data_IF_598041029297
#
_entry.id   IF_598041029297
#
_cell.length_a   1.000
_cell.length_b   1.000
_cell.length_c   1.000
_cell.angle_alpha   90.00
_cell.angle_beta   90.00
_cell.angle_gamma   90.00
#
_symmetry.space_group_name_H-M   'P 1'
#
loop_
_entity.id
_entity.type
_entity.pdbx_description
1 polymer ?
#
# COMPACT_ATOMS: atom_id res chain seq x y z
N UNK A 1 -16.38 -19.24 -17.31
CA UNK A 1 -15.85 -18.01 -17.72
C UNK A 1 -14.42 -18.31 -18.17
N UNK A 2 -13.40 -17.46 -19.07
CA UNK A 2 -12.18 -17.22 -18.96
C UNK A 2 -11.82 -16.12 -19.59
N UNK A 3 -10.40 -15.45 -18.77
CA UNK A 3 -10.16 -14.44 -20.15
C UNK A 3 -9.42 -14.66 -20.95
N UNK A 4 -9.55 -14.64 -22.29
CA UNK A 4 -9.80 -15.02 -23.72
C UNK A 4 -8.40 -14.68 -23.94
N UNK A 5 -8.23 -12.83 -24.04
CA UNK A 5 -6.75 -11.96 -24.16
C UNK A 5 -6.78 -10.30 -23.52
N UNK A 6 -5.48 -10.74 -23.41
CA UNK A 6 -4.95 -9.44 -22.74
C UNK A 6 -4.51 -8.43 -23.66
N UNK A 7 -4.64 -7.21 -24.25
CA UNK A 7 -4.11 -6.35 -24.94
C UNK A 7 -3.69 -4.98 -24.16
N UNK A 8 -2.05 -4.84 -24.32
CA UNK A 8 -1.36 -3.40 -24.19
C UNK A 8 -1.97 -2.58 -23.74
N UNK A 9 -3.43 -1.95 -24.37
CA UNK A 9 -4.03 -0.89 -24.50
C UNK A 9 -5.41 -0.61 -22.93
N UNK A 10 -5.50 -1.74 -22.35
CA UNK A 10 -5.44 -1.84 -20.99
C UNK A 10 -7.43 -2.61 -21.82
N UNK A 11 -7.55 -3.39 -22.21
CA UNK A 11 -8.38 -3.62 -22.43
C UNK A 11 -8.65 -4.89 -22.66
N UNK A 12 -9.68 -5.90 -21.87
CA UNK A 12 -10.07 -7.51 -21.29
C UNK A 12 -11.19 -7.46 -22.17
N UNK A 13 -11.47 -9.02 -23.10
CA UNK A 13 -12.48 -9.47 -23.71
C UNK A 13 -12.63 -10.74 -22.79
N UNK A 14 -14.06 -10.35 -22.08
CA UNK A 14 -14.32 -11.26 -21.09
C UNK A 14 -15.88 -12.47 -21.83
N UNK A 15 -15.72 -13.88 -21.99
CA UNK A 15 -16.63 -14.23 -22.40
C UNK A 15 -17.44 -14.89 -20.99
N UNK A 16 -18.50 -14.52 -21.15
CA UNK A 16 -20.12 -14.37 -20.07
C UNK A 16 -21.01 -15.71 -20.81
N UNK A 17 -20.83 -17.25 -20.02
CA UNK A 17 -22.28 -17.57 -20.10
C UNK A 17 -23.27 -17.58 -18.94
N UNK A 18 -24.17 -16.72 -19.62
CA UNK A 18 -25.36 -16.38 -18.13
C UNK A 18 -26.14 -18.04 -18.11
N UNK A 19 -26.58 -18.61 -16.98
CA UNK A 19 -27.28 -20.09 -16.81
C UNK A 19 -28.37 -19.96 -17.41
N UNK A 20 -29.11 -18.78 -18.29
CA UNK A 20 -30.18 -18.84 -18.55
C UNK A 20 -30.43 -18.60 -19.96
N UNK A 21 -28.97 -18.42 -20.86
CA UNK A 21 -29.14 -17.73 -22.17
C UNK A 21 -28.13 -18.99 -22.58
N UNK A 22 -28.55 -19.02 -24.04
CA UNK A 22 -27.75 -19.77 -25.07
C UNK A 22 -26.36 -18.90 -25.82
N UNK A 23 -26.60 -17.88 -25.17
CA UNK A 23 -25.69 -16.63 -25.76
C UNK A 23 -24.34 -16.24 -24.93
N UNK A 24 -23.40 -16.24 -26.32
CA UNK A 24 -21.93 -15.64 -25.49
C UNK A 24 -22.28 -14.35 -25.65
N UNK A 25 -22.19 -13.61 -24.56
CA UNK A 25 -22.53 -12.38 -24.81
C UNK A 25 -20.96 -11.90 -24.49
N UNK A 26 -20.11 -11.11 -25.32
CA UNK A 26 -18.66 -10.29 -25.37
C UNK A 26 -18.96 -9.09 -24.87
N UNK A 27 -18.07 -9.00 -23.72
CA UNK A 27 -17.76 -7.51 -23.66
C UNK A 27 -16.67 -6.64 -23.72
N UNK A 28 -16.73 -5.75 -24.21
CA UNK A 28 -15.51 -4.77 -24.05
C UNK A 28 -15.25 -4.49 -22.63
N UNK A 29 -14.15 -4.00 -21.96
CA UNK A 29 -13.83 -3.85 -20.80
C UNK A 29 -12.74 -3.04 -20.67
N UNK A 30 -13.26 -1.98 -19.90
CA UNK A 30 -11.88 -1.05 -19.20
C UNK A 30 -11.50 -1.11 -17.94
N UNK A 31 -10.43 -1.01 -17.53
CA UNK A 31 -9.63 -1.31 -16.31
C UNK A 31 -9.50 -0.14 -15.34
N UNK A 32 -10.20 -0.11 -14.22
CA UNK A 32 -10.14 1.29 -13.41
C UNK A 32 -9.02 0.66 -12.26
N UNK A 33 -8.27 1.38 -11.87
CA UNK A 33 -7.68 1.23 -10.76
C UNK A 33 -7.33 2.41 -10.09
N UNK A 34 -6.86 2.59 -8.55
CA UNK A 34 -6.37 4.10 -7.92
C UNK A 34 -5.27 4.12 -8.16
N UNK A 35 -4.98 5.37 -8.55
CA UNK A 35 -4.40 5.82 -9.34
C UNK A 35 -3.17 6.82 -8.53
N UNK A 36 -3.45 6.61 -6.98
CA UNK A 36 -2.33 7.62 -5.95
C UNK A 36 -1.81 6.17 -5.45
N UNK A 37 -0.80 6.67 -6.10
CA UNK A 37 0.34 5.72 -5.83
C UNK A 37 0.73 4.69 -4.29
N UNK A 38 1.09 6.17 -3.13
CA UNK A 38 0.88 5.77 -1.86
C UNK A 38 -0.76 4.64 -1.05
N UNK A 39 -1.80 5.07 -1.73
CA UNK A 39 -2.71 4.02 -1.46
C UNK A 39 -2.42 2.60 -1.54
N UNK A 40 -2.89 1.98 -0.41
CA UNK A 40 -3.15 0.76 0.14
C UNK A 40 -4.31 0.03 -0.64
N UNK A 41 -4.99 0.47 -1.24
CA UNK A 41 -6.31 -0.40 -1.56
C UNK A 41 -5.96 -1.34 -3.34
N UNK A 42 -6.14 -2.07 -2.89
CA UNK A 42 -6.09 -3.43 -3.73
C UNK A 42 -7.75 -3.55 -4.77
N UNK A 43 -8.14 -3.12 -5.01
CA UNK A 43 -9.62 -3.14 -6.04
C UNK A 43 -8.87 -2.88 -7.84
N UNK A 44 -9.79 -3.77 -8.33
CA UNK A 44 -9.34 -3.61 -10.02
C UNK A 44 -11.05 -3.16 -9.60
N UNK A 45 -11.65 -2.22 -10.89
CA UNK A 45 -12.79 -2.20 -11.27
C UNK A 45 -13.07 -2.34 -12.73
N UNK A 46 -13.62 -3.27 -13.49
CA UNK A 46 -14.26 -3.70 -14.75
C UNK A 46 -15.24 -2.87 -14.92
N UNK A 47 -14.97 -2.05 -15.65
CA UNK A 47 -16.24 -1.11 -16.47
C UNK A 47 -16.64 -2.14 -17.64
N UNK A 48 -17.60 -2.74 -17.67
CA UNK A 48 -18.21 -3.48 -19.02
C UNK A 48 -18.98 -2.44 -20.11
N UNK A 49 -18.70 -2.62 -21.06
CA UNK A 49 -19.31 -2.11 -22.20
C UNK A 49 -19.78 -2.85 -23.37
N UNK A 50 -20.94 -2.69 -23.87
CA UNK A 50 -21.59 -3.58 -25.11
C UNK A 50 -20.29 -3.69 -26.27
N UNK A 51 -19.73 -4.71 -26.73
CA UNK A 51 -18.83 -4.56 -27.85
C UNK A 51 -19.48 -4.22 -29.21
N UNK A 52 -20.79 -4.13 -29.43
CA UNK A 52 -21.80 -3.22 -30.28
C UNK A 52 -21.37 -1.95 -30.44
N UNK A 53 -21.51 -1.30 -29.15
CA UNK A 53 -21.48 -0.56 -28.80
C UNK A 53 -20.65 0.55 -27.70
N UNK A 54 -18.66 0.12 -28.59
CA UNK A 54 -18.02 0.94 -27.78
C UNK A 54 -17.80 2.70 -27.88
N UNK A 55 -19.02 2.79 -27.91
CA UNK A 55 -18.82 4.57 -27.73
C UNK A 55 -19.34 4.68 -26.88
N UNK A 56 -20.30 4.05 -25.84
CA UNK A 56 -21.34 4.51 -24.95
C UNK A 56 -20.61 5.33 -23.92
N UNK A 57 -21.04 5.92 -23.44
CA UNK A 57 -20.70 7.19 -22.31
C UNK A 57 -20.69 6.64 -21.59
N UNK A 58 -21.29 5.72 -20.81
CA UNK A 58 -21.13 4.63 -19.23
C UNK A 58 -21.19 3.14 -19.94
N UNK A 59 -20.50 3.10 -18.41
CA UNK A 59 -20.49 1.36 -18.38
C UNK A 59 -21.66 0.72 -18.20
N UNK A 60 -22.32 -0.17 -18.92
CA UNK A 60 -23.41 -1.41 -18.65
C UNK A 60 -23.21 -2.32 -17.07
N UNK A 61 -21.83 -2.32 -16.61
CA UNK A 61 -21.85 -2.94 -15.50
C UNK A 61 -20.45 -2.75 -14.93
N UNK A 62 -20.19 -2.55 -13.67
CA UNK A 62 -19.11 -1.91 -12.89
C UNK A 62 -18.95 -3.23 -11.99
N UNK A 63 -17.99 -4.12 -12.23
CA UNK A 63 -17.35 -4.79 -11.49
C UNK A 63 -16.35 -4.67 -10.51
N UNK A 64 -16.29 -5.00 -9.35
CA UNK A 64 -15.13 -4.53 -8.24
C UNK A 64 -15.05 -5.24 -7.66
N UNK A 65 -13.57 -5.89 -8.05
CA UNK A 65 -13.28 -6.96 -6.77
C UNK A 65 -11.65 -6.02 -6.08
N UNK A 66 -11.40 -7.25 -5.14
CA UNK A 66 -10.01 -6.90 -4.01
C UNK A 66 -9.18 -8.22 -4.60
N UNK A 67 -8.19 -7.49 -5.72
CA UNK A 67 -7.32 -8.87 -6.22
C UNK A 67 -6.58 -9.75 -5.68
N UNK A 68 -5.87 -9.22 -4.32
CA UNK A 68 -4.94 -10.04 -3.34
C UNK A 68 -5.95 -10.90 -2.89
N UNK A 69 -6.97 -10.48 -2.07
CA UNK A 69 -8.04 -11.07 -1.40
C UNK A 69 -8.92 -12.36 -1.62
N UNK A 70 -8.89 -12.28 -3.52
CA UNK A 70 -9.93 -12.56 -4.54
C UNK A 70 -11.09 -12.90 -4.01
N UNK A 71 -11.68 -11.49 -3.92
CA UNK A 71 -13.20 -11.25 -3.17
C UNK A 71 -13.67 -9.67 -4.05
N UNK A 72 -15.13 -10.27 -4.10
CA UNK A 72 -15.91 -9.07 -4.85
C UNK A 72 -16.07 -7.67 -3.48
N UNK A 73 -16.03 -6.81 -4.28
CA UNK A 73 -15.71 -5.61 -3.68
C UNK A 73 -16.96 -4.71 -3.78
N UNK A 74 -17.94 -4.41 -2.90
CA UNK A 74 -18.71 -3.39 -3.16
C UNK A 74 -18.24 -1.58 -2.94
N UNK A 75 -18.27 -1.11 -3.89
CA UNK A 75 -17.49 0.65 -3.43
C UNK A 75 -18.66 1.26 -3.41
N UNK A 76 -18.40 2.48 -2.40
CA UNK A 76 -19.32 3.72 -1.66
C UNK A 76 -18.99 4.83 -2.67
N UNK A 77 -19.94 5.87 -2.69
CA UNK A 77 -19.20 7.16 -3.03
C UNK A 77 -19.93 7.36 -4.74
N UNK A 78 -18.97 8.06 -5.50
CA UNK A 78 -19.90 8.46 -6.81
C UNK A 78 -20.16 7.49 -8.23
N UNK A 79 -19.03 6.44 -7.13
CA UNK A 79 -18.97 5.53 -8.31
C UNK A 79 -18.75 4.17 -7.49
N UNK A 80 -20.54 3.81 -6.75
CA UNK A 80 -21.16 2.84 -5.88
C UNK A 80 -21.36 2.40 -6.99
N UNK A 81 -20.89 0.84 -6.33
CA UNK A 81 -21.77 -0.82 -7.00
C UNK A 81 -22.84 -1.06 -6.36
N UNK A 82 -23.44 -1.40 -7.72
CA UNK A 82 -24.90 -1.36 -7.66
C UNK A 82 -25.42 -3.08 -6.73
N UNK A 83 -26.53 -2.88 -6.57
CA UNK A 83 -26.90 -4.46 -5.68
C UNK A 83 -26.60 -5.18 -6.86
N UNK A 84 -27.02 -5.48 -8.00
CA UNK A 84 -26.73 -6.09 -9.37
C UNK A 84 -25.56 -6.10 -9.81
N UNK A 85 -24.83 -5.26 -9.80
CA UNK A 85 -23.07 -5.53 -10.02
C UNK A 85 -22.31 -6.32 -8.99
N UNK A 86 -22.69 -5.91 -7.30
CA UNK A 86 -21.96 -6.47 -6.57
C UNK A 86 -22.44 -7.91 -6.65
N UNK A 87 -23.97 -8.91 -7.03
CA UNK A 87 -23.95 -9.80 -7.29
C UNK A 87 -23.63 -10.31 -8.47
N UNK A 88 -23.00 -9.45 -9.48
CA UNK A 88 -22.33 -10.11 -10.70
C UNK A 88 -20.44 -9.90 -10.37
N UNK A 89 -20.46 -9.00 -9.65
CA UNK A 89 -18.83 -9.27 -9.10
C UNK A 89 -18.72 -10.63 -8.17
N UNK A 90 -19.51 -11.26 -7.20
CA UNK A 90 -19.35 -12.26 -6.49
C UNK A 90 -18.90 -13.68 -8.06
N UNK A 91 -20.05 -13.36 -8.73
CA UNK A 91 -20.06 -14.59 -9.70
C UNK A 91 -18.69 -14.69 -10.32
N UNK A 92 -17.76 -13.51 -10.91
CA UNK A 92 -16.78 -13.19 -11.94
C UNK A 92 -15.79 -13.65 -10.95
N UNK A 93 -15.57 -13.51 -9.32
CA UNK A 93 -14.64 -14.39 -8.09
C UNK A 93 -14.97 -15.42 -8.42
N UNK A 94 -16.02 -16.11 -8.48
CA UNK A 94 -16.10 -17.83 -8.36
C UNK A 94 -15.69 -18.35 -9.42
N UNK A 95 -15.94 -18.24 -10.41
CA UNK A 95 -15.69 -18.43 -12.08
C UNK A 95 -14.18 -18.06 -12.40
N UNK A 96 -13.42 -17.84 -11.54
CA UNK A 96 -12.13 -17.18 -12.11
C UNK A 96 -11.30 -18.42 -11.60
N UNK A 97 -10.34 -18.62 -12.51
CA UNK A 97 -9.47 -19.93 -12.09
C UNK A 97 -8.07 -19.56 -11.54
N UNK A 98 -7.12 -20.33 -10.71
CA UNK A 98 -5.94 -19.22 -10.49
C UNK A 98 -4.64 -19.20 -11.49
N UNK A 99 -5.02 -19.13 -12.48
CA UNK A 99 -4.18 -18.81 -13.79
C UNK A 99 -4.87 -17.10 -13.62
N UNK A 100 -6.07 -16.80 -14.11
CA UNK A 100 -6.75 -15.50 -13.94
C UNK A 100 -6.40 -14.78 -12.92
N UNK A 101 -6.45 -14.89 -11.35
CA UNK A 101 -5.90 -14.99 -10.47
C UNK A 101 -4.45 -14.29 -10.39
N UNK A 102 -3.87 -15.06 -11.03
CA UNK A 102 -2.31 -15.07 -11.33
C UNK A 102 -1.87 -13.93 -11.95
N UNK A 103 -2.41 -13.81 -13.21
CA UNK A 103 -2.80 -12.62 -14.17
C UNK A 103 -2.92 -11.05 -13.93
N UNK A 104 -3.87 -11.01 -13.05
CA UNK A 104 -4.63 -9.86 -12.45
C UNK A 104 -3.65 -9.39 -11.34
N UNK A 105 -3.24 -9.92 -10.66
CA UNK A 105 -2.59 -9.77 -9.17
C UNK A 105 -1.31 -9.19 -10.30
N UNK A 106 -0.23 -10.14 -10.95
CA UNK A 106 0.68 -9.39 -11.57
C UNK A 106 0.54 -7.94 -12.63
N UNK A 107 -1.02 -7.68 -13.17
CA UNK A 107 -0.92 -7.04 -13.60
C UNK A 107 -1.00 -5.62 -12.50
N UNK A 108 -2.09 -5.38 -12.00
CA UNK A 108 -1.81 -5.06 -10.57
C UNK A 108 -0.80 -4.46 -10.36
N UNK A 109 -0.29 -5.34 -9.47
CA UNK A 109 1.22 -4.94 -8.98
C UNK A 109 1.72 -4.10 -9.45
N UNK A 110 2.57 -4.56 -11.62
CA UNK A 110 3.39 -4.18 -11.85
C UNK A 110 2.26 -2.54 -12.22
N UNK A 111 0.90 -2.23 -12.51
CA UNK A 111 0.41 -0.95 -12.74
C UNK A 111 0.68 0.05 -11.23
N UNK A 112 0.41 -0.39 -9.79
CA UNK A 112 0.50 0.23 -9.02
C UNK A 112 2.58 0.65 -8.79
N UNK A 113 3.08 -0.22 -9.46
CA UNK A 113 4.25 -0.11 -9.20
C UNK A 113 4.93 1.04 -9.86
N UNK A 114 4.30 0.98 -11.60
CA UNK A 114 4.54 1.85 -12.91
C UNK A 114 3.93 3.58 -12.16
N UNK A 115 3.06 3.32 -11.63
CA UNK A 115 2.56 4.67 -10.92
C UNK A 115 3.54 5.13 -9.83
N UNK A 116 3.81 4.49 -8.55
CA UNK A 116 5.08 4.80 -7.96
C UNK A 116 6.01 5.12 -8.44
N UNK A 117 6.78 4.73 -9.43
CA UNK A 117 7.96 5.35 -9.63
C UNK A 117 7.49 6.82 -10.50
N UNK A 118 6.34 6.85 -11.55
CA UNK A 118 6.66 7.73 -12.70
C UNK A 118 5.63 8.71 -11.65
N UNK A 119 5.17 8.73 -10.33
CA UNK A 119 4.46 10.15 -9.97
C UNK A 119 5.65 10.57 -9.60
N UNK A 120 5.68 12.30 -10.02
CA UNK A 120 6.29 13.21 -8.90
C UNK A 120 6.18 13.06 -7.61
N UNK A 121 7.44 13.46 -6.73
CA UNK A 121 7.30 13.55 -5.55
C UNK A 121 6.70 14.68 -4.87
N UNK A 122 6.50 15.67 -5.54
CA UNK A 122 5.73 16.71 -5.56
C UNK A 122 4.27 16.52 -4.93
N UNK A 123 3.42 15.65 -6.27
CA UNK A 123 2.21 15.56 -5.91
C UNK A 123 1.96 14.71 -5.00
N UNK A 124 2.74 14.38 -4.27
CA UNK A 124 2.24 13.36 -2.97
C UNK A 124 1.91 13.94 -1.77
N UNK A 125 1.10 13.58 -1.26
CA UNK A 125 0.72 13.98 -0.13
C UNK A 125 0.90 13.48 1.43
N UNK A 126 2.03 13.04 1.97
CA UNK A 126 2.30 12.24 2.62
C UNK A 126 2.55 13.01 3.83
N UNK A 127 1.61 12.18 4.90
CA UNK A 127 1.66 12.69 6.95
C UNK A 127 2.61 11.96 7.27
N UNK A 128 3.78 12.16 7.89
CA UNK A 128 4.44 11.87 8.81
C UNK A 128 4.57 12.09 10.33
N UNK A 129 5.07 11.18 11.38
CA UNK A 129 5.11 11.55 12.46
C UNK A 129 6.11 12.43 13.02
N UNK A 130 5.94 13.46 12.60
CA UNK A 130 7.15 14.27 12.73
C UNK A 130 7.90 14.47 13.91
N UNK A 131 7.05 14.25 14.86
CA UNK A 131 8.01 14.65 16.45
C UNK A 131 8.81 13.03 16.51
N UNK A 132 8.08 11.79 16.32
CA UNK A 132 8.99 10.96 16.25
C UNK A 132 10.16 11.00 15.67
N UNK A 133 9.94 11.57 14.34
CA UNK A 133 11.51 11.15 13.40
C UNK A 133 12.11 12.22 14.18
N UNK A 134 11.80 12.99 14.37
CA UNK A 134 13.05 14.58 15.04
C UNK A 134 13.51 14.10 16.35
N UNK A 135 12.40 13.13 17.24
CA UNK A 135 13.20 12.82 18.77
C UNK A 135 13.58 11.78 18.75
N UNK A 136 12.91 11.12 18.64
CA UNK A 136 12.72 9.36 18.92
C UNK A 136 13.77 8.87 17.87
N UNK A 137 14.19 9.76 16.97
CA UNK A 137 15.24 8.60 15.87
C UNK A 137 14.30 7.45 15.33
N UNK A 138 12.40 7.60 14.95
CA UNK A 138 12.06 6.96 14.49
C UNK A 138 12.12 6.65 12.67
N UNK A 139 12.79 5.88 12.05
CA UNK A 139 13.36 5.42 10.75
C UNK A 139 11.57 4.83 10.42
N UNK A 140 11.41 5.54 9.23
CA UNK A 140 10.52 5.20 7.99
C UNK A 140 10.37 4.15 7.09
N UNK A 141 9.62 2.97 7.09
CA UNK A 141 9.47 1.95 6.11
C UNK A 141 9.15 2.73 4.48
N UNK A 142 10.04 2.30 3.51
CA UNK A 142 9.93 2.21 2.43
C UNK A 142 8.38 1.99 1.71
N UNK A 143 7.58 0.50 2.70
CA UNK A 143 6.74 -0.02 2.47
C UNK A 143 5.14 0.83 3.26
N UNK A 144 6.03 1.22 4.02
CA UNK A 144 4.78 2.74 5.16
C UNK A 144 4.44 3.80 4.33
N UNK A 145 4.46 3.93 3.21
CA UNK A 145 4.63 5.15 1.83
C UNK A 145 4.44 4.33 1.02
N UNK A 146 4.61 3.59 0.42
CA UNK A 146 4.38 3.06 -0.94
C UNK A 146 3.91 1.76 -1.08
N UNK A 147 2.98 1.19 -0.97
CA UNK A 147 2.89 -0.05 -0.35
C UNK A 147 2.28 -1.26 -1.32
N UNK A 148 3.04 -0.84 -2.57
CA UNK A 148 3.55 -1.51 -4.22
C UNK A 148 5.05 -1.30 -4.31
N UNK A 149 5.59 -1.30 -3.90
CA UNK A 149 7.03 -0.92 -4.23
C UNK A 149 7.55 -1.91 -5.70
N UNK A 150 8.90 -1.86 -5.69
CA UNK A 150 9.78 -3.19 -6.10
C UNK A 150 9.85 -4.09 -5.05
N UNK A 151 9.83 -5.05 -4.96
CA UNK A 151 10.28 -5.94 -3.77
C UNK A 151 11.55 -6.34 -3.82
N UNK A 152 12.46 -6.11 -3.12
CA UNK A 152 13.94 -6.77 -3.23
C UNK A 152 13.89 -8.33 -2.66
N UNK A 153 14.45 -8.84 -3.20
CA UNK A 153 14.94 -10.38 -3.28
C UNK A 153 15.94 -10.87 -3.30
N UNK A 154 16.33 -11.31 -2.52
CA UNK A 154 17.68 -12.33 -2.37
C UNK A 154 17.39 -13.78 -2.37
N UNK A 155 18.15 -14.85 -2.91
CA UNK A 155 17.81 -16.33 -2.80
C UNK A 155 18.82 -17.34 -2.84
N UNK A 156 18.83 -17.70 -1.57
CA UNK A 156 20.15 -18.80 -1.07
C UNK A 156 19.65 -20.13 -0.63
N UNK A 157 20.12 -20.93 -0.90
CA UNK A 157 19.92 -22.68 -0.40
C UNK A 157 18.60 -22.90 -0.29
N UNK A 158 17.50 -22.53 -1.90
CA UNK A 158 16.22 -22.94 -1.70
C UNK A 158 15.30 -22.28 -0.56
N UNK A 159 15.72 -21.06 -0.14
CA UNK A 159 15.58 -20.09 0.79
C UNK A 159 15.15 -18.23 -0.03
N UNK A 160 14.37 -18.09 -0.13
CA UNK A 160 13.69 -16.13 -0.51
C UNK A 160 14.02 -15.50 1.16
N UNK A 161 14.70 -14.02 0.91
CA UNK A 161 14.46 -13.00 1.64
C UNK A 161 14.48 -11.98 1.10
N UNK A 162 12.72 -11.11 1.78
CA UNK A 162 12.74 -10.36 1.39
C UNK A 162 13.36 -9.40 2.40
N UNK A 163 13.94 -8.15 1.23
CA UNK A 163 14.67 -6.78 2.10
C UNK A 163 13.63 -6.02 2.47
N UNK A 164 13.26 -6.09 3.49
CA UNK A 164 12.00 -4.65 4.24
C UNK A 164 13.04 -3.52 4.68
N UNK A 165 13.30 -2.20 3.73
CA UNK A 165 13.96 -1.48 4.30
C UNK A 165 13.09 0.33 4.68
N UNK A 166 14.23 0.46 6.22
CA UNK A 166 13.29 1.71 6.56
C UNK A 166 14.52 2.70 6.71
N UNK A 167 14.12 4.12 6.91
CA UNK A 167 15.59 4.86 6.82
C UNK A 167 14.98 6.35 7.44
N UNK A 168 16.31 7.17 7.77
CA UNK A 168 16.28 8.12 8.76
C UNK A 168 15.72 8.89 8.19
N UNK A 169 15.01 9.93 8.40
CA UNK A 169 14.43 10.91 7.71
C UNK A 169 14.49 12.31 8.13
N UNK A 170 15.39 12.26 9.72
CA UNK A 170 15.54 13.22 10.39
C UNK A 170 16.53 14.49 9.94
N UNK A 171 15.96 15.67 10.24
CA UNK A 171 16.27 16.68 9.19
C UNK A 171 18.12 17.12 9.68
N UNK A 172 17.82 16.76 10.85
CA UNK A 172 19.39 17.19 11.16
C UNK A 172 20.35 16.37 10.84
N UNK A 173 20.42 15.42 10.51
CA UNK A 173 20.68 13.78 9.92
C UNK A 173 21.02 13.30 8.48
N UNK A 174 22.65 13.16 7.79
CA UNK A 174 22.92 12.71 7.12
C UNK A 174 23.47 11.64 6.92
N UNK A 175 23.18 10.67 7.68
CA UNK A 175 23.25 9.26 8.03
C UNK A 175 23.42 8.65 6.07
N UNK A 176 23.56 7.55 5.90
CA UNK A 176 23.57 6.79 5.30
C UNK A 176 23.40 5.07 5.06
N UNK A 177 22.62 5.54 6.15
CA UNK A 177 22.41 4.20 7.50
C UNK A 177 20.59 3.69 6.53
N UNK A 178 20.57 2.43 6.59
CA UNK A 178 19.04 1.83 6.52
C UNK A 178 19.04 0.37 7.13
N UNK A 179 18.22 0.86 7.62
CA UNK A 179 17.91 -1.16 8.54
C UNK A 179 16.76 -1.53 7.60
N UNK A 180 17.48 -3.20 7.94
CA UNK A 180 16.88 -4.09 6.72
C UNK A 180 16.21 -4.78 7.10
N UNK A 181 15.16 -5.42 7.61
CA UNK A 181 14.68 -6.25 8.29
C UNK A 181 14.46 -7.65 7.64
N UNK A 182 15.15 -8.30 7.62
CA UNK A 182 15.27 -9.47 6.43
C UNK A 182 13.98 -10.80 6.77
N UNK A 183 13.34 -10.77 5.74
CA UNK A 183 11.73 -12.28 6.45
C UNK A 183 12.59 -13.31 5.18
N UNK A 184 12.85 -14.59 6.27
CA UNK A 184 13.13 -15.48 5.55
C UNK A 184 11.85 -16.53 5.51
N UNK A 185 11.96 -16.96 4.03
CA UNK A 185 10.83 -17.65 3.16
C UNK A 185 11.17 -18.87 2.79
N UNK A 186 10.74 -20.03 2.97
CA UNK A 186 10.76 -21.06 2.51
C UNK A 186 9.70 -21.94 2.38
N UNK A 187 9.29 -22.63 1.03
CA UNK A 187 7.88 -23.00 0.16
C UNK A 187 6.39 -22.37 1.10
N UNK A 188 6.65 -20.86 0.62
CA UNK A 188 5.70 -20.22 1.10
C UNK A 188 5.55 -19.62 2.69
N UNK A 189 6.09 -20.33 3.52
CA UNK A 189 6.09 -20.24 4.95
C UNK A 189 7.31 -19.03 5.49
N UNK A 190 6.62 -18.29 5.95
CA UNK A 190 7.48 -17.17 6.97
C UNK A 190 8.51 -18.04 8.11
N UNK A 191 9.59 -18.46 7.56
CA UNK A 191 10.74 -18.97 9.03
C UNK A 191 11.42 -17.78 10.18
N UNK A 192 10.87 -16.49 10.07
CA UNK A 192 11.21 -15.41 10.57
C UNK A 192 10.79 -14.68 11.74
N UNK A 193 9.33 -15.64 11.70
CA UNK A 193 8.14 -14.53 12.18
C UNK A 193 8.18 -13.48 13.44
N UNK A 194 8.46 -14.54 14.68
CA UNK A 194 8.89 -13.78 15.54
C UNK A 194 10.06 -13.53 16.00
N UNK A 195 11.19 -13.64 15.40
CA UNK A 195 12.70 -13.17 14.87
C UNK A 195 13.08 -13.03 14.06
N UNK A 196 13.21 -11.88 13.38
CA UNK A 196 13.81 -11.33 11.84
C UNK A 196 15.44 -11.11 11.97
N UNK A 197 15.45 -11.76 11.06
CA UNK A 197 17.25 -11.02 10.97
C UNK A 197 17.04 -9.74 11.03
N UNK A 198 18.09 -8.67 11.52
CA UNK A 198 17.94 -7.12 11.34
C UNK A 198 19.36 -6.74 11.05
N UNK A 199 19.75 -6.22 10.19
CA UNK A 199 20.97 -5.64 10.24
C UNK A 199 20.61 -4.01 9.79
N UNK A 200 21.51 -3.32 10.39
CA UNK A 200 21.68 -1.92 9.21
C UNK A 200 23.36 -1.49 8.76
N UNK A 201 22.41 -1.30 7.16
CA UNK A 201 23.61 -1.20 6.20
C UNK A 201 23.50 -0.09 6.08
N UNK A 202 25.06 0.44 6.25
CA UNK A 202 25.65 1.97 5.39
C UNK A 202 25.99 1.38 3.72
N UNK A 203 24.84 2.03 2.58
CA UNK A 203 24.84 2.06 1.45
C UNK A 203 26.07 2.87 0.90
N UNK A 204 26.70 3.85 1.73
CA UNK A 204 28.03 4.59 1.10
C UNK A 204 29.54 4.00 1.51
N UNK A 205 29.12 3.63 3.04
CA UNK A 205 30.50 2.74 3.25
C UNK A 205 30.75 1.26 2.59
N UNK A 206 28.96 0.34 2.12
CA UNK A 206 29.05 -0.67 2.18
C UNK A 206 29.39 -2.14 3.01
N UNK A 207 29.44 -1.41 4.39
CA UNK A 207 29.68 -1.88 5.69
C UNK A 207 27.70 -2.27 6.46
N UNK A 208 28.19 -3.39 7.23
CA UNK A 208 26.73 -3.77 8.13
C UNK A 208 27.09 -3.96 9.39
N UNK A 209 26.42 -3.45 10.11
CA UNK A 209 26.01 -4.13 11.47
C UNK A 209 25.07 -5.00 11.77
N UNK A 210 25.29 -6.22 12.66
CA UNK A 210 24.08 -6.86 12.55
C UNK A 210 23.24 -6.86 13.80
N UNK A 211 21.81 -6.03 14.01
CA UNK A 211 20.98 -5.64 14.78
C UNK A 211 20.86 -6.95 15.51
N UNK A 212 20.38 -8.01 15.03
CA UNK A 212 19.45 -9.12 15.46
C UNK A 212 20.23 -10.28 13.90
N UNK A 213 20.21 -11.47 14.47
CA UNK A 213 20.88 -12.13 13.51
C UNK A 213 19.79 -13.23 13.35
N UNK A 214 18.54 -13.33 13.84
CA UNK A 214 17.35 -13.92 13.45
C UNK A 214 17.58 -15.49 13.99
N UNK A 215 16.97 -16.51 13.19
CA UNK A 215 16.87 -18.22 13.09
C UNK A 215 18.26 -18.23 13.16
N UNK A 216 18.26 -19.84 13.24
CA UNK A 216 19.40 -20.40 13.42
C UNK A 216 19.48 -21.14 11.74
N UNK A 217 18.30 -21.67 11.26
CA UNK A 217 17.98 -22.23 10.19
C UNK A 217 18.15 -21.68 8.69
N UNK A 218 18.62 -20.22 8.80
CA UNK A 218 18.81 -19.49 7.69
C UNK A 218 20.19 -18.82 7.34
N UNK A 219 20.43 -18.46 6.16
CA UNK A 219 21.79 -17.94 5.38
C UNK A 219 22.53 -16.71 6.68
N UNK A 220 23.14 -17.19 6.82
CA UNK A 220 24.35 -15.53 7.95
C UNK A 220 24.50 -14.77 7.38
N UNK A 221 24.19 -13.48 8.58
CA UNK A 221 24.55 -12.25 7.63
C UNK A 221 25.50 -11.61 6.93
N UNK A 222 26.66 -12.08 6.93
CA UNK A 222 27.71 -12.57 5.68
C UNK A 222 27.29 -13.07 4.69
N UNK A 223 26.38 -14.11 4.48
CA UNK A 223 26.51 -14.26 3.05
C UNK A 223 25.44 -13.19 2.40
N UNK A 224 24.26 -12.85 2.95
CA UNK A 224 23.24 -12.15 2.82
C UNK A 224 24.04 -10.65 2.87
N UNK A 225 24.93 -9.84 2.91
CA UNK A 225 25.24 -9.43 2.83
C UNK A 225 26.74 -9.23 1.07
N UNK A 226 26.97 -10.13 0.99
CA UNK A 226 27.92 -10.60 -0.06
C UNK A 226 26.51 -10.33 -1.54
N UNK A 227 25.66 -10.95 -1.08
CA UNK A 227 24.93 -10.88 -2.06
C UNK A 227 23.40 -9.49 -2.24
N UNK A 228 23.76 -8.80 -1.18
CA UNK A 228 23.24 -7.02 -0.94
C UNK A 228 24.33 -6.19 -2.21
N UNK A 229 25.69 -6.80 -2.12
CA UNK A 229 26.95 -6.07 -3.07
C UNK A 229 26.82 -6.59 -4.35
N UNK A 230 26.78 -7.80 -4.47
CA UNK A 230 26.93 -8.45 -5.78
C UNK A 230 25.39 -8.00 -6.75
N UNK A 231 24.19 -8.01 -6.36
CA UNK A 231 23.27 -7.71 -6.59
C UNK A 231 23.19 -5.93 -6.83
N UNK A 232 24.19 -4.77 -6.11
CA UNK A 232 24.54 -3.82 -6.09
C UNK A 232 23.03 -2.93 -5.71
N UNK A 233 22.73 -3.63 -5.02
CA UNK A 233 21.22 -3.33 -3.96
C UNK A 233 21.72 -1.59 -3.36
N UNK A 234 22.67 -1.15 -2.71
CA UNK A 234 23.20 -0.37 -2.16
C UNK A 234 23.18 1.47 -3.22
N UNK A 235 22.91 0.99 -3.92
CA UNK A 235 21.69 2.33 -5.15
C UNK A 235 20.33 2.52 -4.74
N UNK A 236 19.93 0.86 -4.75
CA UNK A 236 18.29 1.42 -4.59
C UNK A 236 18.08 1.66 -3.39
N UNK A 237 19.02 1.61 -2.15
CA UNK A 237 18.61 1.86 -0.87
C UNK A 237 18.40 3.72 -0.81
N UNK A 238 19.93 3.66 -1.32
CA UNK A 238 20.21 5.26 -1.47
C UNK A 238 19.03 6.27 -2.49
N UNK A 239 18.51 5.84 -2.96
CA UNK A 239 17.41 6.14 -4.47
C UNK A 239 16.55 6.44 -3.73
N UNK A 240 15.94 5.16 -2.74
CA UNK A 240 14.81 5.15 -1.73
C UNK A 240 14.98 6.31 -0.63
N UNK A 241 16.02 6.23 0.11
CA UNK A 241 16.05 6.97 1.29
C UNK A 241 16.29 8.63 0.76
N UNK A 242 16.55 9.24 -0.69
CA UNK A 242 16.80 10.45 -0.82
C UNK A 242 14.81 10.73 -1.23
N UNK A 243 14.30 10.02 -2.01
CA UNK A 243 12.88 10.10 -2.06
C UNK A 243 12.26 10.15 -1.02
N UNK A 244 12.36 9.74 0.21
CA UNK A 244 11.56 9.50 1.75
C UNK A 244 12.07 10.85 2.19
N UNK A 245 13.77 11.18 2.04
CA UNK A 245 13.63 12.91 2.58
C UNK A 245 12.95 13.79 2.16
N UNK A 246 13.06 13.67 0.66
CA UNK A 246 12.09 14.75 -0.31
C UNK A 246 10.91 15.01 -0.03
N UNK A 247 10.07 13.89 0.13
CA UNK A 247 8.69 13.79 0.43
C UNK A 247 8.91 14.46 2.19
N UNK A 248 9.61 13.86 2.68
CA UNK A 248 9.85 14.79 4.45
C UNK A 248 9.93 15.98 3.79
N UNK A 249 10.45 16.51 3.49
CA UNK A 249 10.95 18.27 3.58
C UNK A 249 9.61 18.95 2.63
N UNK A 250 9.24 18.24 1.84
CA UNK A 250 7.41 18.70 0.95
C UNK A 250 6.79 18.99 2.34
N UNK A 251 7.04 17.61 2.90
CA UNK A 251 5.70 17.40 4.15
C UNK A 251 5.82 18.99 5.16
N UNK A 252 6.96 18.99 5.74
CA UNK A 252 7.74 20.03 6.53
C UNK A 252 7.38 21.19 6.15
N UNK A 253 7.69 22.01 4.93
CA UNK A 253 7.65 22.61 4.14
C UNK A 253 6.18 23.39 4.10
N UNK A 254 4.70 22.85 3.51
CA UNK A 254 3.72 22.55 3.50
C UNK A 254 3.15 23.35 5.24
N UNK A 255 3.61 22.31 5.93
CA UNK A 255 3.13 22.39 7.64
C UNK A 255 3.74 24.13 7.97
N UNK A 256 5.66 24.40 7.43
CA UNK A 256 5.42 25.79 8.21
C UNK A 256 4.54 26.81 7.45
N UNK A 257 4.61 26.61 5.93
CA UNK A 257 3.66 28.05 5.35
C UNK A 257 2.09 27.53 6.12
N UNK A 258 1.35 26.53 5.99
CA UNK A 258 0.28 26.63 6.88
C UNK A 258 0.06 27.27 7.98
N UNK A 259 1.27 27.12 9.11
CA UNK A 259 1.20 27.81 10.22
C UNK A 259 1.47 29.39 10.35
N UNK A 260 2.67 29.57 9.29
CA UNK A 260 2.39 31.03 8.44
C UNK A 260 1.36 31.70 8.26
N UNK A 261 0.38 30.64 7.69
CA UNK A 261 -0.82 31.71 7.03
C UNK A 261 -1.70 31.50 8.07
N UNK A 262 -1.94 30.75 9.18
CA UNK A 262 -2.82 30.92 10.15
C UNK A 262 -2.71 31.89 11.36
N UNK A 263 -0.86 32.68 11.34
CA UNK A 263 -0.32 33.84 12.15
C UNK A 263 -0.96 34.73 11.62
N UNK A 264 -1.20 34.98 10.45
CA UNK A 264 -1.16 36.04 9.43
C UNK A 264 -2.94 36.38 9.43
N UNK A 265 -3.71 35.67 9.70
CA UNK A 265 -4.82 35.90 9.71
C UNK A 265 -5.35 36.14 11.09
N UNK A 266 -5.36 37.74 11.83
CA UNK A 266 -5.79 38.16 12.46
C UNK A 266 -7.53 38.34 12.85
N UNK A 267 -8.29 37.47 13.23
CA UNK A 267 -9.26 37.45 12.90
C UNK A 267 -10.38 36.45 13.48
N UNK A 268 -9.88 35.19 13.81
CA UNK A 268 -10.37 34.12 14.13
C UNK A 268 -10.16 34.26 15.79
N UNK A 269 -11.34 35.03 16.66
CA UNK A 269 -11.23 34.19 18.12
C UNK A 269 -10.99 32.62 18.36
N UNK A 270 -10.02 32.73 19.16
CA UNK A 270 -9.79 31.45 19.56
C UNK A 270 -10.88 31.00 19.78
N UNK A 271 -12.00 30.16 19.68
CA UNK A 271 -12.33 28.97 20.54
C UNK A 271 -11.79 28.49 21.00
N UNK A 272 -11.20 28.47 22.35
CA UNK A 272 -10.88 28.09 23.42
C UNK A 272 -11.81 27.01 23.60
N UNK A 273 -11.29 25.52 22.80
CA UNK A 273 -12.58 24.28 23.25
C UNK A 273 -13.19 24.30 24.60
N UNK A 274 -13.96 24.85 24.53
CA UNK A 274 -15.09 24.72 26.00
C UNK A 274 -15.19 23.23 25.29
N UNK A 275 -14.01 22.31 25.95
CA UNK A 275 -14.45 21.03 26.14
C UNK A 275 -15.88 21.00 26.42
N UNK A 276 -16.52 20.60 25.74
CA UNK A 276 -18.52 20.37 25.88
C UNK A 276 -18.31 19.68 27.07
N UNK A 277 -18.33 19.82 28.34
CA UNK A 277 -18.38 18.94 29.92
C UNK A 277 -19.32 17.94 29.70
N UNK A 278 -18.91 16.65 29.01
CA UNK A 278 -19.43 15.50 28.76
C UNK A 278 -20.08 14.83 29.81
N UNK A 279 -21.22 15.16 29.88
CA UNK A 279 -22.54 14.53 30.86
C UNK A 279 -22.27 13.26 31.26
N UNK A 280 -22.24 13.10 32.33
CA UNK A 280 -22.37 12.27 33.23
C UNK A 280 -22.79 10.95 32.82
N UNK A 281 -23.77 11.10 32.37
CA UNK A 281 -24.85 10.21 31.98
C UNK A 281 -24.94 10.21 30.14
N UNK A 282 -23.99 10.72 29.54
CA UNK A 282 -23.83 10.40 28.11
C UNK A 282 -23.25 9.08 27.83
N UNK A 283 -23.40 8.75 26.49
CA UNK A 283 -22.52 7.67 26.19
C UNK A 283 -20.90 7.88 26.26
N UNK A 284 -20.25 6.52 26.23
CA UNK A 284 -19.02 7.24 27.18
C UNK A 284 -17.60 7.09 26.09
N UNK A 285 -16.99 8.23 25.49
CA UNK A 285 -16.17 8.44 24.28
C UNK A 285 -15.18 6.85 24.02
N UNK A 286 -14.89 6.69 24.97
CA UNK A 286 -14.08 5.15 24.67
C UNK A 286 -14.74 4.05 24.46
N UNK A 287 -15.92 4.23 23.78
CA UNK A 287 -16.43 3.12 22.86
C UNK A 287 -17.03 2.21 23.82
N UNK A 288 -17.12 2.09 24.70
CA UNK A 288 -17.30 1.01 25.29
C UNK A 288 -18.80 0.61 25.74
N UNK A 289 -19.53 1.22 25.12
CA UNK A 289 -21.61 1.17 25.06
C UNK A 289 -21.58 2.26 26.77
N UNK A 290 -21.15 2.09 27.21
CA UNK A 290 -22.02 2.92 28.90
C UNK A 290 -21.85 4.50 28.92
N UNK A 291 -22.48 4.29 29.69
CA UNK A 291 -22.38 6.22 30.43
C UNK A 291 -21.57 6.23 31.35
N UNK A 292 -21.13 8.29 30.62
CA UNK A 292 -19.36 7.99 30.97
C UNK A 292 -19.18 8.19 32.50
N UNK A 293 -20.28 8.50 33.65
CA UNK A 293 -20.07 8.42 35.20
C UNK A 293 -19.84 6.48 35.12
N UNK A 294 -20.09 5.58 34.39
CA UNK A 294 -19.90 4.38 34.92
C UNK A 294 -19.27 3.64 34.64
N UNK A 295 -18.60 4.52 33.33
CA UNK A 295 -16.88 4.24 31.90
C UNK A 295 -15.45 4.49 32.61
N UNK A 296 -15.55 5.88 32.46
CA UNK A 296 -14.13 6.69 32.47
C UNK A 296 -13.88 7.66 33.83
N UNK A 297 -15.27 6.91 34.54
CA UNK A 297 -15.57 8.35 36.04
C UNK A 297 -15.37 7.38 37.33
N UNK A 298 -15.37 6.09 36.84
CA UNK A 298 -14.96 4.79 38.14
C UNK A 298 -13.33 4.30 37.93
N UNK A 299 -12.56 5.43 38.67
CA UNK A 299 -11.02 5.00 39.08
C UNK A 299 -11.99 3.72 40.01
#
# INVERSE_FOLDING_TARGET
>A
MSIISYSEDKTLTINYITKDAKDNKKWYTEIDICQNPICSCQDITFELYDKENREAELPKHRLSIDVLEKKAVKLEGEKATSKEDFQLSKMFVKNFSENDWSQLQQFFLNFKRKISESTPVSHLNVSFPEKKIERDSLMIGYYDIFPYPEELWLELNDIKYLLDDQYCLASTCSCTHTVLTIIAIKNGEVLSKNYPLVIMFDYKANSCEVMNRGPKNIAKPKELLKEILRKRLGKIFKERHKKLRLLYKNFRKKKQQSLKQSLKKPGLSTKTNETKKLGRNEPCPCGSGKKYKKCCMLK
#
